data_IF_847885448106
#
_entry.id   IF_847885448106
#
_cell.length_a   1.000
_cell.length_b   1.000
_cell.length_c   1.000
_cell.angle_alpha   90.00
_cell.angle_beta   90.00
_cell.angle_gamma   90.00
#
_symmetry.space_group_name_H-M   'P 1'
#
loop_
_entity.id
_entity.type
_entity.pdbx_description
1 polymer ?
#
# COMPACT_ATOMS: atom_id res chain seq x y z
N UNK A 1 17.85 15.09 20.00
CA UNK A 1 18.12 13.78 19.66
C UNK A 1 17.13 13.04 18.48
N UNK A 2 17.80 12.14 17.41
CA UNK A 2 17.29 11.59 16.45
C UNK A 2 16.92 10.01 16.76
N UNK A 3 15.64 9.54 16.40
CA UNK A 3 15.32 8.69 16.60
C UNK A 3 16.26 7.28 15.82
N UNK A 4 16.25 7.61 14.41
CA UNK A 4 17.46 6.66 13.92
C UNK A 4 18.57 7.60 13.58
N UNK A 5 19.57 7.46 13.23
CA UNK A 5 20.87 7.68 12.79
C UNK A 5 22.03 6.43 11.92
N UNK A 6 21.58 6.93 10.52
CA UNK A 6 21.90 5.89 9.57
C UNK A 6 23.26 6.49 8.87
N UNK A 7 24.63 6.22 9.11
CA UNK A 7 25.94 6.75 8.75
C UNK A 7 26.64 5.77 7.91
N UNK A 8 27.71 6.39 6.98
CA UNK A 8 28.76 6.10 6.02
C UNK A 8 28.02 5.62 4.76
N UNK A 9 26.81 5.46 4.43
CA UNK A 9 26.81 4.82 3.22
C UNK A 9 26.55 5.97 2.51
N UNK A 10 26.48 5.22 1.17
CA UNK A 10 26.36 6.00 -0.37
C UNK A 10 24.55 6.03 -0.12
N UNK A 11 24.25 7.64 -0.42
CA UNK A 11 22.58 7.86 -0.19
C UNK A 11 22.74 8.39 -1.61
N UNK A 12 21.48 7.45 -2.53
CA UNK A 12 20.47 7.35 -3.62
C UNK A 12 19.25 7.99 -3.23
N UNK A 13 19.06 9.21 -3.43
CA UNK A 13 17.51 9.77 -3.50
C UNK A 13 16.46 9.19 -4.02
N UNK A 14 16.69 8.57 -4.95
CA UNK A 14 15.08 7.88 -5.65
C UNK A 14 14.54 8.89 -6.80
N UNK A 15 15.59 10.27 -7.15
CA UNK A 15 15.30 11.30 -7.72
C UNK A 15 16.02 11.34 -8.90
N UNK A 16 17.12 10.14 -9.23
CA UNK A 16 18.07 10.38 -10.01
C UNK A 16 19.03 11.13 -10.14
N UNK A 17 19.10 11.73 -9.11
CA UNK A 17 20.34 12.52 -8.72
C UNK A 17 21.65 11.82 -8.73
N UNK A 18 22.96 12.00 -8.86
CA UNK A 18 24.21 11.44 -8.37
C UNK A 18 24.00 10.76 -6.73
N UNK A 19 24.26 9.73 -6.50
CA UNK A 19 24.69 9.03 -5.05
C UNK A 19 25.63 10.24 -4.40
N UNK A 20 25.63 10.31 -3.32
CA UNK A 20 26.41 11.51 -2.22
C UNK A 20 26.75 10.14 -1.21
N UNK A 21 27.84 10.15 -0.64
CA UNK A 21 28.36 9.96 0.89
C UNK A 21 28.32 10.87 2.12
N UNK A 22 26.85 10.27 2.51
CA UNK A 22 26.11 11.55 3.67
C UNK A 22 25.46 10.24 4.76
N UNK A 23 25.04 10.62 5.86
CA UNK A 23 24.34 10.10 6.61
C UNK A 23 22.95 10.63 7.02
N UNK A 24 21.92 10.06 6.91
CA UNK A 24 20.63 10.27 7.23
C UNK A 24 20.03 10.25 8.81
N UNK A 25 19.53 11.18 9.23
CA UNK A 25 19.00 11.20 10.30
C UNK A 25 17.35 11.19 10.01
N UNK A 26 16.85 10.44 11.05
CA UNK A 26 15.19 10.43 10.89
C UNK A 26 15.08 10.91 12.05
N UNK A 27 13.47 11.86 12.62
CA UNK A 27 13.34 12.22 13.36
C UNK A 27 11.47 12.42 13.52
N UNK A 28 10.72 11.23 14.47
CA UNK A 28 9.43 11.38 13.86
C UNK A 28 9.24 10.93 12.43
N UNK A 29 8.48 11.45 11.99
CA UNK A 29 8.36 11.42 10.24
C UNK A 29 9.25 12.33 9.38
N UNK A 30 10.09 12.63 9.93
CA UNK A 30 11.02 14.01 8.97
C UNK A 30 12.73 13.19 8.87
N UNK A 31 12.85 12.68 7.32
CA UNK A 31 14.33 12.55 6.84
C UNK A 31 15.23 13.66 6.96
N UNK A 32 16.44 13.95 7.71
CA UNK A 32 17.33 14.85 7.77
C UNK A 32 18.46 14.26 6.96
N UNK A 33 19.05 14.58 6.28
CA UNK A 33 20.42 14.51 5.27
C UNK A 33 21.68 15.41 5.95
N UNK A 34 22.45 14.61 6.71
CA UNK A 34 24.17 15.53 7.29
C UNK A 34 25.00 14.94 6.65
N UNK A 35 25.64 16.50 6.46
CA UNK A 35 26.77 16.03 5.56
C UNK A 35 28.29 16.31 6.74
N UNK A 36 29.34 15.91 6.43
CA UNK A 36 30.57 15.72 7.38
C UNK A 36 30.37 14.70 8.61
N UNK A 37 31.14 15.14 9.45
CA UNK A 37 31.10 14.36 10.81
C UNK A 37 29.89 14.41 11.70
N UNK A 38 29.39 13.45 11.41
CA UNK A 38 28.30 13.46 12.80
C UNK A 38 28.83 12.66 13.95
N UNK A 39 29.44 12.37 14.60
CA UNK A 39 30.43 11.78 15.29
C UNK A 39 29.82 12.02 16.99
N UNK A 40 29.24 13.56 16.96
CA UNK A 40 28.41 14.39 18.14
C UNK A 40 27.17 14.03 17.64
N UNK A 41 26.30 13.35 17.04
CA UNK A 41 24.84 13.30 16.48
C UNK A 41 24.02 12.02 17.93
N UNK A 42 23.08 12.58 18.61
CA UNK A 42 22.70 11.77 19.41
C UNK A 42 21.42 11.31 18.46
N UNK A 43 21.45 10.32 18.61
CA UNK A 43 20.15 9.01 18.61
C UNK A 43 19.60 7.76 19.14
N UNK A 44 18.57 7.11 19.30
CA UNK A 44 18.37 6.31 19.86
C UNK A 44 19.05 5.32 19.20
N UNK A 45 18.72 5.05 17.84
CA UNK A 45 19.67 4.40 17.06
C UNK A 45 20.39 4.53 16.08
N UNK A 46 21.91 3.72 16.28
CA UNK A 46 23.01 4.10 14.53
C UNK A 46 22.82 2.83 14.41
N UNK A 47 22.94 2.76 12.70
CA UNK A 47 23.14 1.83 11.59
C UNK A 47 24.16 2.33 11.32
N UNK A 48 25.28 1.28 10.98
CA UNK A 48 26.12 1.85 10.33
C UNK A 48 26.36 1.22 8.90
N UNK A 49 26.27 1.78 7.88
CA UNK A 49 25.80 1.77 6.68
C UNK A 49 27.38 1.77 5.94
N UNK A 50 28.48 2.06 6.37
CA UNK A 50 29.76 2.31 5.49
C UNK A 50 29.81 0.54 4.22
N UNK A 51 29.98 1.33 3.41
CA UNK A 51 30.10 0.51 1.83
C UNK A 51 28.95 -0.13 1.54
N UNK A 52 27.62 0.49 2.04
CA UNK A 52 26.48 -0.09 1.57
C UNK A 52 25.96 1.32 1.20
N UNK A 53 24.58 1.12 -0.02
CA UNK A 53 23.59 2.04 -0.28
C UNK A 53 22.58 2.18 0.64
N UNK A 54 21.91 3.67 0.87
CA UNK A 54 21.34 3.74 1.46
C UNK A 54 20.10 4.44 0.91
N UNK A 55 19.07 4.06 0.50
CA UNK A 55 17.95 4.25 -0.50
C UNK A 55 16.44 4.58 -0.02
N UNK A 56 15.62 5.62 0.01
CA UNK A 56 14.44 4.79 0.02
C UNK A 56 13.64 3.73 0.13
N UNK A 57 12.56 3.46 0.83
CA UNK A 57 12.30 1.99 0.42
C UNK A 57 11.31 1.85 -0.80
N UNK A 58 11.10 0.60 -1.28
CA UNK A 58 10.68 0.68 -2.82
C UNK A 58 9.37 0.24 -2.81
N UNK A 59 8.82 0.85 -3.89
CA UNK A 59 7.38 1.11 -3.76
C UNK A 59 7.19 -0.18 -5.05
N UNK A 60 6.42 -1.03 -4.34
CA UNK A 60 5.77 -2.00 -5.24
C UNK A 60 4.84 -1.49 -6.03
N UNK A 61 4.13 -1.14 -7.28
CA UNK A 61 3.25 -0.42 -8.12
C UNK A 61 2.19 -1.57 -8.62
N UNK A 62 2.47 -2.65 -8.50
CA UNK A 62 1.58 -4.13 -9.19
C UNK A 62 1.14 -5.29 -7.96
N UNK A 63 0.85 -4.93 -6.84
CA UNK A 63 0.82 -5.94 -5.72
C UNK A 63 -0.84 -6.46 -5.69
N UNK A 64 -0.93 -7.98 -5.61
CA UNK A 64 -1.89 -8.68 -5.26
C UNK A 64 -1.93 -9.26 -3.69
N UNK A 65 -1.59 -8.27 -2.84
CA UNK A 65 -1.28 -8.75 -1.35
C UNK A 65 -2.56 -8.14 -0.62
N UNK A 66 -3.56 -7.49 -1.10
CA UNK A 66 -4.66 -6.77 -0.31
C UNK A 66 -5.50 -7.52 0.42
N UNK A 67 -5.68 -8.85 0.50
CA UNK A 67 -6.24 -9.83 1.81
C UNK A 67 -5.12 -10.47 2.19
N UNK A 68 -3.86 -10.96 1.74
CA UNK A 68 -3.33 -12.20 2.58
C UNK A 68 -2.16 -11.48 3.34
N UNK A 69 -2.08 -9.76 2.99
CA UNK A 69 -1.50 -8.71 4.07
C UNK A 69 -2.22 -9.01 5.59
N UNK A 70 -3.43 -8.55 5.67
CA UNK A 70 -4.47 -8.78 6.60
C UNK A 70 -4.19 -10.28 7.36
N UNK A 71 -3.79 -11.07 7.10
CA UNK A 71 -3.76 -12.52 7.82
C UNK A 71 -2.23 -13.40 8.13
N UNK A 72 -1.44 -11.80 7.58
CA UNK A 72 0.16 -12.16 7.62
C UNK A 72 0.58 -10.70 7.37
N UNK A 73 0.29 -9.99 8.27
CA UNK A 73 1.07 -8.30 8.93
C UNK A 73 2.09 -7.83 8.66
N UNK A 74 2.87 -9.48 8.78
CA UNK A 74 4.56 -9.04 9.11
C UNK A 74 5.28 -8.75 7.31
N UNK A 75 4.50 -9.33 6.47
CA UNK A 75 4.48 -9.02 4.87
C UNK A 75 5.95 -9.42 4.82
N UNK A 76 6.59 -10.28 5.40
CA UNK A 76 8.01 -10.95 5.73
C UNK A 76 8.54 -10.69 3.97
N UNK A 77 8.29 -11.86 3.00
CA UNK A 77 8.40 -11.78 1.34
C UNK A 77 8.97 -10.17 1.05
N UNK A 78 7.75 -9.15 1.13
CA UNK A 78 8.04 -7.76 0.84
C UNK A 78 8.89 -6.75 1.39
N UNK A 79 9.06 -7.07 3.07
CA UNK A 79 9.93 -6.32 3.73
C UNK A 79 11.46 -6.88 3.47
N UNK A 80 11.67 -8.22 3.69
CA UNK A 80 12.93 -8.64 3.03
C UNK A 80 13.35 -8.34 1.81
N UNK A 81 12.46 -7.48 1.31
CA UNK A 81 13.09 -7.14 -0.19
C UNK A 81 13.24 -5.43 -0.49
N UNK A 82 13.14 -4.93 0.57
CA UNK A 82 12.83 -3.84 0.86
C UNK A 82 11.70 -2.71 0.14
N UNK A 83 10.55 -3.98 -0.05
CA UNK A 83 9.39 -3.11 -0.32
C UNK A 83 8.77 -1.97 1.08
N UNK A 84 8.33 -1.38 1.07
CA UNK A 84 7.85 -0.33 1.98
C UNK A 84 6.56 0.60 1.91
N UNK A 85 6.20 0.24 0.86
CA UNK A 85 4.56 0.44 0.06
C UNK A 85 4.18 -0.21 -1.19
N UNK A 86 3.03 -0.87 -1.28
CA UNK A 86 2.54 -1.81 -1.98
C UNK A 86 1.25 -1.19 -2.90
N UNK A 87 0.67 -0.68 -3.76
CA UNK A 87 -0.21 -0.35 -4.50
C UNK A 87 -0.98 -1.28 -5.32
N UNK A 88 -1.76 -1.59 -4.33
CA UNK A 88 -3.58 -2.91 -4.69
C UNK A 88 -3.98 -2.42 -5.37
N UNK A 89 -4.94 -3.27 -5.47
CA UNK A 89 -6.56 -3.05 -6.28
C UNK A 89 -6.27 -2.86 -7.60
N UNK A 90 -5.26 -3.80 -8.23
CA UNK A 90 -4.71 -3.55 -9.73
C UNK A 90 -5.67 -4.41 -10.53
N UNK A 91 -4.83 -4.50 -12.17
CA UNK A 91 -5.79 -5.33 -12.60
C UNK A 91 -7.70 -5.69 -13.04
N UNK A 92 -8.23 -4.19 -12.62
CA UNK A 92 -9.77 -3.91 -12.60
C UNK A 92 -10.42 -4.92 -11.16
N UNK A 93 -9.17 -5.80 -10.36
CA UNK A 93 -9.57 -6.54 -9.38
C UNK A 93 -9.11 -6.12 -7.82
N UNK A 94 -10.45 -5.54 -6.99
CA UNK A 94 -10.08 -4.72 -5.83
C UNK A 94 -11.32 -5.44 -4.66
N UNK A 95 -11.24 -5.03 -3.73
CA UNK A 95 -11.82 -5.71 -2.35
C UNK A 95 -12.91 -4.71 -1.88
N UNK A 96 -13.39 -3.21 -2.01
CA UNK A 96 -13.92 -2.12 -2.02
C UNK A 96 -14.44 -1.14 -3.35
N UNK A 97 -15.74 -0.49 -3.09
CA UNK A 97 -16.39 -0.56 -2.74
C UNK A 97 -17.29 -2.20 -2.74
N UNK A 98 -17.61 -2.76 -1.50
CA UNK A 98 -18.64 -3.53 -1.85
C UNK A 98 -19.65 -3.22 -0.70
N UNK A 99 -21.08 -3.12 -1.03
CA UNK A 99 -22.37 -2.47 -0.46
C UNK A 99 -23.03 -4.10 -0.11
N UNK A 100 -23.77 -3.83 1.19
CA UNK A 100 -24.08 -4.94 1.95
C UNK A 100 -24.70 -5.86 1.20
N UNK A 101 -25.58 -5.69 0.15
CA UNK A 101 -26.50 -6.42 -0.94
C UNK A 101 -25.30 -7.58 -2.04
N UNK A 102 -24.21 -7.15 -1.70
CA UNK A 102 -23.32 -7.79 -2.58
C UNK A 102 -22.24 -8.76 -2.15
N UNK A 103 -22.19 -10.16 -1.94
CA UNK A 103 -21.03 -10.81 -2.02
C UNK A 103 -20.00 -10.91 -2.43
N UNK A 104 -19.13 -10.13 -1.22
CA UNK A 104 -17.69 -10.06 -1.72
C UNK A 104 -17.30 -11.45 -1.36
N UNK A 105 -17.39 -12.23 -0.47
CA UNK A 105 -17.22 -13.68 -0.58
C UNK A 105 -17.02 -13.93 -1.97
N UNK A 106 -18.19 -14.17 -2.81
CA UNK A 106 -17.48 -14.69 -4.34
C UNK A 106 -17.14 -13.59 -4.94
N UNK A 107 -16.73 -12.72 -5.12
CA UNK A 107 -15.26 -12.13 -5.65
C UNK A 107 -13.77 -12.53 -4.96
N UNK A 108 -13.96 -12.62 -3.68
CA UNK A 108 -12.45 -13.35 -3.08
C UNK A 108 -12.10 -14.90 -3.32
N UNK A 109 -13.84 -15.76 -3.62
CA UNK A 109 -13.35 -16.95 -4.62
C UNK A 109 -12.84 -16.80 -5.72
N UNK A 110 -13.63 -15.57 -6.36
CA UNK A 110 -13.09 -15.69 -7.93
C UNK A 110 -11.21 -15.73 -8.06
N UNK A 111 -10.79 -14.63 -7.27
CA UNK A 111 -9.75 -14.20 -7.40
C UNK A 111 -8.70 -15.31 -6.56
N UNK A 112 -9.02 -16.33 -5.77
CA UNK A 112 -8.48 -16.65 -4.55
C UNK A 112 -7.46 -17.06 -5.10
N UNK A 113 -6.79 -17.66 -7.00
CA UNK A 113 -5.98 -18.36 -7.25
C UNK A 113 -4.92 -17.20 -7.71
N UNK A 114 -5.18 -15.65 -7.25
CA UNK A 114 -4.28 -14.68 -7.33
C UNK A 114 -3.84 -13.99 -6.29
N UNK A 115 -5.32 -13.78 -5.75
CA UNK A 115 -4.95 -12.80 -4.45
C UNK A 115 -5.19 -13.31 -3.16
N UNK A 116 -5.25 -14.85 -3.16
CA UNK A 116 -5.33 -15.60 -2.35
C UNK A 116 -6.95 -15.86 -1.42
N UNK A 117 -7.08 -16.65 -0.32
CA UNK A 117 -8.47 -16.76 0.30
C UNK A 117 -8.25 -16.84 1.50
N UNK A 118 -7.88 -15.84 2.22
CA UNK A 118 -7.26 -15.99 3.93
C UNK A 118 -8.37 -16.30 4.99
N UNK A 119 -8.42 -16.73 5.99
CA UNK A 119 -9.39 -16.84 6.78
C UNK A 119 -9.85 -15.34 7.68
N UNK A 120 -10.03 -14.65 7.08
CA UNK A 120 -10.28 -13.01 7.82
C UNK A 120 -11.59 -12.68 7.94
N UNK A 121 -11.82 -11.67 8.46
CA UNK A 121 -13.16 -11.34 8.60
C UNK A 121 -13.50 -10.17 7.53
N UNK A 122 -14.26 -10.61 6.48
CA UNK A 122 -14.28 -9.52 5.92
C UNK A 122 -15.91 -8.35 5.74
N UNK A 123 -15.78 -7.78 6.66
CA UNK A 123 -16.44 -7.05 7.53
C UNK A 123 -16.03 -5.36 6.95
N UNK A 124 -15.87 -4.99 5.82
CA UNK A 124 -16.02 -3.62 5.17
C UNK A 124 -16.78 -3.86 4.06
N UNK A 125 -17.65 -2.80 3.78
CA UNK A 125 -18.52 -2.20 2.80
C UNK A 125 -17.95 -1.26 1.78
N UNK A 126 -16.92 0.02 2.55
CA UNK A 126 -16.52 1.26 1.79
C UNK A 126 -14.91 1.30 1.49
N UNK A 127 -14.57 1.98 0.86
CA UNK A 127 -12.95 1.90 0.83
C UNK A 127 -12.16 2.46 1.91
N UNK A 128 -12.86 3.34 2.37
CA UNK A 128 -12.39 3.71 4.17
C UNK A 128 -11.80 2.53 5.42
N UNK A 129 -13.64 1.67 5.24
CA UNK A 129 -13.48 0.80 5.95
C UNK A 129 -12.30 -0.25 5.92
N UNK A 130 -12.28 -0.32 4.46
CA UNK A 130 -11.24 -1.84 4.32
C UNK A 130 -9.59 -0.64 4.24
N UNK A 131 -9.14 0.39 4.35
CA UNK A 131 -7.92 0.99 4.30
C UNK A 131 -7.76 1.16 6.00
N UNK A 132 -8.94 1.38 6.44
CA UNK A 132 -8.51 1.03 8.09
C UNK A 132 -8.54 -0.29 8.74
N UNK A 133 -8.55 -1.12 7.52
CA UNK A 133 -7.77 -2.68 8.11
C UNK A 133 -6.23 -3.13 7.95
N UNK A 134 -5.75 -1.93 7.55
CA UNK A 134 -4.19 -1.42 7.19
C UNK A 134 -3.43 -0.52 7.93
N UNK A 135 -4.25 0.22 8.40
CA UNK A 135 -3.59 1.22 9.28
C UNK A 135 -3.11 0.97 10.51
N UNK A 136 -1.63 1.27 10.68
CA UNK A 136 -0.71 1.22 11.88
C UNK A 136 -0.96 -0.67 12.24
N UNK A 137 -1.17 -1.51 10.96
CA UNK A 137 -1.47 -2.96 11.51
C UNK A 137 -0.61 -3.63 10.70
N UNK A 138 0.17 -3.21 9.77
CA UNK A 138 0.48 -3.83 8.70
C UNK A 138 1.75 -3.34 8.26
N UNK A 139 3.01 -3.99 7.67
CA UNK A 139 4.39 -3.54 8.23
C UNK A 139 5.04 -2.78 6.67
N UNK A 140 4.12 -2.54 5.66
CA UNK A 140 4.03 -1.77 4.95
C UNK A 140 2.80 -0.50 4.86
N UNK A 141 3.11 0.42 3.64
CA UNK A 141 2.31 1.35 3.90
C UNK A 141 1.27 0.44 2.53
N UNK A 142 0.22 1.09 2.77
CA UNK A 142 -0.98 0.39 1.51
C UNK A 142 -1.37 1.74 0.28
N UNK A 143 -1.09 1.52 -0.57
CA UNK A 143 -1.92 2.89 -1.64
C UNK A 143 -3.08 1.57 -2.37
N UNK A 144 -4.18 2.12 -2.82
CA UNK A 144 -5.38 1.39 -3.26
C UNK A 144 -6.16 2.05 -4.30
N UNK A 145 -6.25 1.79 -5.48
CA UNK A 145 -6.78 1.36 -6.52
C UNK A 145 -8.21 0.94 -6.82
N UNK A 146 -9.13 1.41 -7.03
CA UNK A 146 -10.47 0.56 -7.47
C UNK A 146 -10.76 -0.09 -8.91
N UNK A 147 -10.64 -0.80 -8.54
CA UNK A 147 -10.81 -1.82 -9.85
C UNK A 147 -12.28 -2.00 -10.25
N UNK A 148 -12.36 -2.14 -11.69
CA UNK A 148 -13.66 -1.87 -12.58
C UNK A 148 -14.66 -3.43 -11.62
N UNK A 149 -14.44 -4.11 -11.53
CA UNK A 149 -14.65 -5.27 -10.75
C UNK A 149 -15.65 -4.56 -10.25
N UNK A 150 -15.09 -4.39 -8.52
CA UNK A 150 -16.46 -3.71 -7.45
C UNK A 150 -17.15 -2.78 -8.29
N UNK A 151 -16.84 -1.81 -9.10
CA UNK A 151 -17.92 -0.94 -9.51
C UNK A 151 -18.98 -1.51 -10.05
N UNK A 152 -18.64 -2.36 -11.23
CA UNK A 152 -19.62 -3.07 -11.74
C UNK A 152 -20.46 -4.03 -11.24
N UNK A 153 -19.86 -4.94 -10.41
CA UNK A 153 -20.67 -5.35 -9.46
C UNK A 153 -21.80 -4.54 -8.52
N UNK A 154 -21.15 -3.70 -8.35
CA UNK A 154 -21.57 -2.45 -7.71
C UNK A 154 -22.90 -2.21 -8.16
N UNK A 155 -23.14 -1.93 -9.15
CA UNK A 155 -23.75 -1.15 -9.66
C UNK A 155 -25.14 -1.73 -10.86
N UNK A 156 -24.38 -3.50 -11.39
CA UNK A 156 -25.07 -4.45 -12.10
C UNK A 156 -25.30 -5.92 -11.14
N UNK A 157 -25.20 -5.99 -10.11
CA UNK A 157 -25.01 -7.58 -10.16
C UNK A 157 -23.63 -7.89 -10.37
N UNK A 158 -23.71 -9.66 -10.48
CA UNK A 158 -22.92 -10.72 -11.10
C UNK A 158 -23.31 -10.82 -12.59
N UNK A 159 -24.12 -9.74 -13.41
CA UNK A 159 -24.76 -9.64 -14.47
C UNK A 159 -24.01 -9.55 -15.62
N UNK A 160 -24.01 -10.35 -16.83
CA UNK A 160 -22.38 -10.39 -17.86
C UNK A 160 -23.05 -9.42 -19.31
N UNK A 161 -24.31 -8.53 -19.19
CA UNK A 161 -24.99 -8.19 -19.91
C UNK A 161 -23.95 -6.84 -20.41
N UNK A 162 -24.44 -6.35 -20.99
CA UNK A 162 -23.79 -4.72 -21.48
C UNK A 162 -24.21 -3.73 -20.84
N UNK A 163 -23.64 -2.91 -19.78
CA UNK A 163 -24.38 -1.47 -19.04
C UNK A 163 -25.05 -0.72 -19.68
N UNK A 164 -26.37 -0.61 -18.89
CA UNK A 164 -27.13 0.87 -19.50
C UNK A 164 -26.29 2.25 -18.94
N UNK A 165 -26.83 2.89 -19.58
CA UNK A 165 -26.44 4.19 -19.17
C UNK A 165 -26.72 4.72 -17.78
N UNK A 166 -28.01 4.41 -16.92
CA UNK A 166 -28.06 4.21 -15.74
C UNK A 166 -26.86 3.32 -14.87
N UNK A 167 -26.78 2.48 -15.28
CA UNK A 167 -25.43 1.39 -14.26
C UNK A 167 -24.07 2.21 -14.96
N UNK A 168 -24.34 2.84 -15.68
CA UNK A 168 -22.65 3.75 -15.96
C UNK A 168 -22.67 4.57 -15.22
N UNK A 169 -23.61 5.51 -15.13
CA UNK A 169 -23.81 6.51 -14.35
C UNK A 169 -24.04 6.38 -12.41
N UNK A 170 -24.37 4.84 -12.09
CA UNK A 170 -24.29 4.31 -11.01
C UNK A 170 -22.47 4.07 -10.92
N UNK A 171 -21.81 3.29 -11.28
CA UNK A 171 -20.79 3.51 -11.55
C UNK A 171 -19.61 4.41 -11.18
N UNK A 172 -20.02 5.39 -12.10
CA UNK A 172 -18.91 6.90 -11.83
C UNK A 172 -19.21 7.32 -10.49
N UNK A 173 -20.93 7.24 -9.96
CA UNK A 173 -21.26 7.52 -8.35
C UNK A 173 -20.08 6.61 -7.74
N UNK A 174 -20.08 5.28 -7.82
CA UNK A 174 -19.38 4.74 -6.86
C UNK A 174 -18.00 4.65 -6.77
N UNK A 175 -17.41 5.36 -8.09
CA UNK A 175 -16.34 5.78 -8.28
C UNK A 175 -15.45 6.62 -7.86
N UNK A 176 -16.48 7.84 -7.80
CA UNK A 176 -16.29 9.11 -6.65
C UNK A 176 -16.06 9.32 -5.58
N UNK A 177 -17.01 8.34 -4.74
CA UNK A 177 -17.52 8.13 -3.97
C UNK A 177 -15.95 7.51 -3.14
N UNK A 178 -15.54 6.19 -4.30
CA UNK A 178 -14.08 5.58 -3.50
C UNK A 178 -13.01 7.00 -3.55
N UNK A 179 -13.38 7.35 -4.44
CA UNK A 179 -11.82 8.18 -4.45
C UNK A 179 -11.45 9.51 -2.61
N UNK A 180 -13.23 9.62 -3.33
CA UNK A 180 -13.00 10.41 -1.52
C UNK A 180 -13.04 10.08 -0.40
N UNK A 181 -12.86 8.61 -0.42
CA UNK A 181 -12.92 7.78 0.54
C UNK A 181 -11.09 7.58 0.73
N UNK A 182 -10.35 7.67 -0.40
CA UNK A 182 -9.14 7.99 -0.31
C UNK A 182 -8.56 6.44 -1.33
N UNK A 183 -9.41 6.01 -2.03
CA UNK A 183 -8.64 5.45 -3.55
C UNK A 183 -7.80 6.43 -4.13
N UNK A 184 -6.63 6.07 -5.24
CA UNK A 184 -6.19 6.86 -6.32
C UNK A 184 -6.85 6.62 -7.84
#
# INVERSE_FOLDING_TARGET
MFDILINGGLVLDGAANPGLYLSVAVKDNTIHLLRGDVSNIKAKRTIDASGKIVSPGFIDVHAHSGLVILSEPEHMPKVHQGVTTELIGIDGNSYAPFHKDIDLKKMVQINSGLDGDPNIDYNWNTVTDYLDKFDKKVSVNIAYVVGNSPLRVGAMGWNAKKASGKEIDKQKGLLREAMQEGAF
#
